data_IF_615747340769
#
_entry.id   IF_615747340769
#
_cell.length_a   1.000
_cell.length_b   1.000
_cell.length_c   1.000
_cell.angle_alpha   90.00
_cell.angle_beta   90.00
_cell.angle_gamma   90.00
#
_symmetry.space_group_name_H-M   'P 1'
#
loop_
_entity.id
_entity.type
_entity.pdbx_description
1 polymer ?
#
# COMPACT_ATOMS: atom_id res chain seq x y z
N UNK A 1 -12.19 23.89 -4.23
CA UNK A 1 -11.27 24.47 -3.50
C UNK A 1 -9.45 23.76 -2.87
N UNK A 2 -8.25 24.49 -3.79
CA UNK A 2 -7.10 23.68 -3.46
C UNK A 2 -6.51 24.34 -1.93
N UNK A 3 -6.17 23.44 -0.94
CA UNK A 3 -5.99 23.51 0.30
C UNK A 3 -4.30 23.38 0.57
N UNK A 4 -3.51 24.04 1.20
CA UNK A 4 -2.21 24.23 1.30
C UNK A 4 -2.09 23.39 2.86
N UNK A 5 -1.61 22.26 2.95
CA UNK A 5 -1.01 22.15 4.23
C UNK A 5 0.24 21.52 4.63
N UNK A 6 0.92 22.43 5.69
CA UNK A 6 2.21 22.63 6.29
C UNK A 6 2.46 21.82 7.39
N UNK A 7 3.66 21.00 7.33
CA UNK A 7 3.92 20.31 8.11
C UNK A 7 5.27 20.65 9.03
N UNK A 8 6.02 21.37 8.18
CA UNK A 8 7.36 21.59 9.26
C UNK A 8 7.61 22.99 8.40
N UNK A 9 8.59 23.85 9.04
CA UNK A 9 9.26 24.85 8.64
C UNK A 9 10.63 25.03 8.73
N UNK A 10 11.04 25.08 7.10
CA UNK A 10 12.56 25.14 6.39
C UNK A 10 12.99 26.80 6.85
N UNK A 11 12.58 27.71 6.42
CA UNK A 11 13.12 28.95 6.60
C UNK A 11 12.28 29.89 6.93
N UNK A 12 12.26 31.15 8.06
CA UNK A 12 11.45 32.05 8.12
C UNK A 12 12.42 33.72 8.36
N UNK A 13 11.48 34.32 7.73
CA UNK A 13 12.02 35.76 7.57
C UNK A 13 13.47 35.55 7.17
N UNK A 14 14.03 35.00 6.06
CA UNK A 14 15.78 35.04 5.45
C UNK A 14 16.36 34.03 6.04
N UNK A 15 15.85 33.69 7.33
CA UNK A 15 16.40 32.92 7.99
C UNK A 15 16.45 31.44 7.96
N UNK A 16 17.21 30.20 7.53
CA UNK A 16 17.32 29.00 7.47
C UNK A 16 17.16 28.40 9.09
N UNK A 17 16.04 28.15 8.94
CA UNK A 17 16.01 27.25 10.64
C UNK A 17 15.74 25.13 10.61
N UNK A 18 16.73 24.90 9.35
CA UNK A 18 16.35 23.47 9.57
C UNK A 18 17.77 22.70 10.75
N UNK A 19 18.37 23.80 11.26
CA UNK A 19 19.34 23.60 12.43
C UNK A 19 18.43 23.30 13.46
N UNK A 20 17.32 23.71 13.86
CA UNK A 20 17.02 23.63 14.83
C UNK A 20 16.00 22.26 14.92
N UNK A 21 15.77 21.59 15.94
CA UNK A 21 14.89 20.35 16.87
C UNK A 21 13.11 21.02 15.91
N UNK A 22 12.55 19.58 15.63
CA UNK A 22 11.26 19.65 14.97
C UNK A 22 10.20 20.37 15.86
N UNK A 23 10.43 20.56 17.60
CA UNK A 23 9.68 20.95 17.97
C UNK A 23 9.67 22.57 17.87
N UNK A 24 10.75 22.99 18.08
CA UNK A 24 11.02 24.74 17.93
C UNK A 24 10.32 24.85 16.53
N UNK A 25 10.75 24.35 15.57
CA UNK A 25 10.35 24.23 13.97
C UNK A 25 8.69 24.18 13.76
N UNK A 26 7.84 23.44 14.71
CA UNK A 26 6.22 23.06 14.72
C UNK A 26 5.95 24.71 15.30
N UNK A 27 6.66 24.85 16.43
CA UNK A 27 6.08 26.24 17.48
C UNK A 27 6.50 27.48 16.54
N UNK A 28 7.44 27.78 15.60
CA UNK A 28 7.54 28.95 14.87
C UNK A 28 6.66 28.27 13.63
N UNK A 29 6.06 27.27 13.21
CA UNK A 29 5.20 27.39 11.99
C UNK A 29 3.83 27.82 12.46
N UNK A 30 3.15 27.02 14.08
CA UNK A 30 2.23 27.31 14.72
C UNK A 30 2.13 29.06 15.02
N UNK A 31 2.97 30.15 15.16
CA UNK A 31 2.81 31.32 15.44
C UNK A 31 2.86 31.79 14.14
N UNK A 32 3.40 31.98 12.79
CA UNK A 32 3.56 32.50 12.10
C UNK A 32 2.11 32.11 10.84
N UNK A 33 1.60 30.78 10.89
CA UNK A 33 0.78 30.21 9.82
C UNK A 33 -0.75 30.36 10.95
N UNK A 34 -1.40 31.14 11.31
CA UNK A 34 -2.75 30.97 12.02
C UNK A 34 -3.77 30.26 10.95
N UNK A 35 -4.69 29.75 11.43
CA UNK A 35 -5.38 28.86 10.77
C UNK A 35 -6.67 29.87 9.64
N UNK A 36 -6.17 29.58 8.69
CA UNK A 36 -6.51 29.91 7.16
C UNK A 36 -7.65 28.76 6.27
N UNK A 37 -8.88 29.74 5.69
CA UNK A 37 -9.50 29.20 4.59
C UNK A 37 -8.64 27.90 3.72
N UNK A 38 -7.91 28.22 3.44
CA UNK A 38 -6.95 27.70 2.21
C UNK A 38 -5.64 26.94 2.14
N UNK A 39 -5.24 27.95 4.00
CA UNK A 39 -3.75 26.70 4.66
C UNK A 39 -4.03 26.48 5.72
N UNK A 40 -3.49 25.43 6.18
CA UNK A 40 -3.98 24.88 8.00
C UNK A 40 -2.32 23.90 8.39
N UNK A 41 -2.06 23.76 9.11
CA UNK A 41 -0.95 23.22 9.61
C UNK A 41 -1.48 21.38 10.01
N UNK A 42 -0.82 20.97 10.20
CA UNK A 42 -1.06 19.18 9.89
C UNK A 42 -1.01 19.11 11.74
N UNK A 43 -2.22 18.37 12.02
CA UNK A 43 -2.34 18.15 13.27
C UNK A 43 -1.58 16.71 13.50
N UNK A 44 -0.71 17.34 14.65
CA UNK A 44 -0.10 15.88 15.13
C UNK A 44 0.20 15.62 16.37
N UNK A 45 0.16 14.55 17.27
CA UNK A 45 0.40 13.90 18.63
C UNK A 45 1.65 13.70 19.06
N UNK A 46 1.87 14.04 20.01
CA UNK A 46 2.97 13.25 20.81
C UNK A 46 3.04 12.23 21.71
N UNK A 47 3.88 11.19 21.75
CA UNK A 47 3.27 9.47 22.20
C UNK A 47 2.52 9.03 22.08
N UNK A 48 1.92 8.10 22.32
CA UNK A 48 0.87 6.97 21.80
C UNK A 48 0.61 6.67 20.16
N UNK A 49 1.61 6.53 19.68
CA UNK A 49 1.85 6.33 18.17
C UNK A 49 0.93 5.40 17.62
N UNK A 50 0.83 3.91 19.06
CA UNK A 50 0.22 2.63 18.15
C UNK A 50 -1.46 3.03 18.45
N UNK A 51 -2.10 4.38 19.14
CA UNK A 51 -3.10 4.08 19.10
C UNK A 51 -3.78 5.20 17.96
N UNK A 52 -2.83 5.62 17.82
CA UNK A 52 -2.59 7.06 16.71
C UNK A 52 -2.76 6.07 14.89
N UNK A 53 -1.60 5.26 15.11
CA UNK A 53 -1.90 4.56 13.97
C UNK A 53 -3.08 3.56 13.44
N UNK A 54 -3.76 3.01 14.45
CA UNK A 54 -4.91 2.38 14.73
C UNK A 54 -6.15 3.45 14.33
N UNK A 55 -6.22 4.39 15.20
CA UNK A 55 -6.75 5.29 14.73
C UNK A 55 -7.11 5.56 12.49
N UNK A 56 -5.66 5.99 12.33
CA UNK A 56 -5.43 6.22 11.03
C UNK A 56 -5.67 4.97 10.24
N UNK A 57 -6.09 3.60 10.35
CA UNK A 57 -6.22 2.67 9.82
C UNK A 57 -8.06 2.78 9.53
N UNK A 58 -8.66 3.20 10.71
CA UNK A 58 -9.72 2.86 10.95
C UNK A 58 -10.21 3.90 9.97
N UNK A 59 -9.97 4.79 10.28
CA UNK A 59 -10.00 6.79 8.51
C UNK A 59 -9.60 6.00 7.29
N UNK A 60 -9.18 5.04 7.27
CA UNK A 60 -8.89 4.84 5.72
C UNK A 60 -7.76 5.47 5.40
N UNK A 61 -6.86 5.87 6.04
CA UNK A 61 -5.54 6.42 5.79
C UNK A 61 -4.36 5.78 5.22
N UNK A 62 -3.40 6.65 4.15
CA UNK A 62 -2.59 5.67 4.01
C UNK A 62 -1.65 4.94 4.83
N UNK A 63 -1.41 5.87 5.78
CA UNK A 63 -0.33 5.52 7.20
C UNK A 63 -0.19 6.97 7.95
N UNK A 64 0.90 6.80 8.72
CA UNK A 64 1.35 7.82 8.92
C UNK A 64 2.93 7.87 9.15
N UNK A 65 3.58 9.24 9.98
CA UNK A 65 4.92 9.39 9.71
C UNK A 65 5.18 9.81 11.20
N UNK A 66 5.78 9.24 11.94
CA UNK A 66 6.78 9.57 12.87
C UNK A 66 7.82 10.17 12.92
N UNK A 67 8.07 11.42 13.84
CA UNK A 67 8.95 12.22 13.39
C UNK A 67 9.49 12.38 14.67
N UNK A 68 10.78 12.07 14.72
CA UNK A 68 12.01 12.38 16.49
C UNK A 68 11.41 14.11 16.44
N UNK A 69 10.88 14.39 17.95
CA UNK A 69 10.99 15.82 18.31
C UNK A 69 12.26 16.83 18.02
N UNK A 70 13.69 16.40 18.53
CA UNK A 70 14.78 16.74 18.63
C UNK A 70 15.64 16.61 17.43
N UNK A 71 14.36 16.13 16.32
CA UNK A 71 15.75 16.05 14.79
C UNK A 71 15.80 17.34 14.42
N UNK A 72 16.87 17.62 13.38
CA UNK A 72 17.23 18.25 12.38
C UNK A 72 16.30 17.80 11.20
N UNK A 73 16.22 18.88 10.44
CA UNK A 73 15.71 18.88 8.98
C UNK A 73 16.75 18.41 8.38
N UNK A 74 16.93 17.28 7.67
CA UNK A 74 18.53 16.54 6.95
C UNK A 74 18.01 16.89 5.82
N UNK A 75 16.82 17.06 4.82
CA UNK A 75 16.93 17.07 3.46
C UNK A 75 17.49 16.08 2.77
N UNK A 76 17.05 14.87 3.70
CA UNK A 76 17.26 13.58 3.07
C UNK A 76 16.96 12.55 3.95
N UNK A 77 16.69 11.41 3.41
CA UNK A 77 16.30 10.23 4.33
C UNK A 77 16.67 9.67 5.56
N UNK A 78 16.13 9.66 6.58
CA UNK A 78 17.11 9.43 7.70
C UNK A 78 16.06 8.94 8.86
N UNK A 79 16.78 7.96 9.57
CA UNK A 79 15.78 7.31 10.78
C UNK A 79 15.06 7.94 11.16
N UNK A 80 15.24 9.65 12.02
CA UNK A 80 14.28 10.38 12.54
C UNK A 80 12.86 10.42 11.79
N UNK A 81 12.61 9.88 10.71
CA UNK A 81 11.12 10.21 9.88
C UNK A 81 11.40 8.88 9.75
N UNK A 82 10.41 8.18 10.20
CA UNK A 82 9.62 6.94 9.76
C UNK A 82 8.46 6.76 9.08
N UNK A 83 7.71 6.48 8.27
CA UNK A 83 6.70 6.22 7.73
C UNK A 83 6.22 4.85 7.63
N UNK A 84 4.91 4.90 8.67
CA UNK A 84 4.37 3.71 8.59
C UNK A 84 3.00 3.83 8.30
N UNK A 85 2.92 2.41 7.07
CA UNK A 85 2.05 2.30 6.42
C UNK A 85 0.68 1.80 7.10
N UNK A 86 -0.40 1.99 7.28
CA UNK A 86 -1.71 0.92 7.00
C UNK A 86 -2.36 0.36 5.96
N UNK A 87 -1.56 -0.80 6.14
CA UNK A 87 -1.51 -2.32 5.08
C UNK A 87 -2.88 -2.59 5.63
N UNK A 88 -3.53 -3.14 4.44
CA UNK A 88 -5.28 -3.55 4.05
C UNK A 88 -5.08 -5.06 3.85
N UNK A 89 -5.43 -6.26 4.53
CA UNK A 89 -5.68 -7.36 4.28
C UNK A 89 -6.97 -8.06 3.80
N UNK A 90 -6.81 -8.46 2.58
CA UNK A 90 -7.92 -9.21 1.86
C UNK A 90 -8.17 -10.45 1.63
N UNK A 91 -8.89 -11.25 1.67
CA UNK A 91 -8.71 -12.63 0.77
C UNK A 91 -9.21 -12.26 -0.74
N UNK A 92 -8.84 -13.14 -2.01
CA UNK A 92 -9.15 -12.92 -2.99
C UNK A 92 -9.04 -14.27 -4.12
N UNK A 93 -10.19 -14.68 -4.67
CA UNK A 93 -10.25 -15.72 -5.67
C UNK A 93 -8.77 -16.13 -6.50
N UNK A 94 -8.12 -17.09 -6.57
CA UNK A 94 -7.42 -17.51 -7.74
C UNK A 94 -7.91 -18.04 -8.58
N UNK A 95 -8.13 -16.83 -10.06
CA UNK A 95 -8.71 -16.99 -11.22
C UNK A 95 -7.49 -17.92 -12.37
N UNK A 96 -6.39 -17.55 -12.10
CA UNK A 96 -4.94 -17.95 -12.90
C UNK A 96 -3.73 -17.36 -12.38
N UNK A 97 -2.80 -17.98 -13.28
CA UNK A 97 -1.44 -16.83 -12.99
C UNK A 97 -0.60 -17.01 -14.59
N UNK A 98 0.30 -16.23 -14.46
CA UNK A 98 1.32 -15.92 -15.52
C UNK A 98 2.48 -17.24 -15.41
N UNK A 99 3.06 -17.02 -16.70
CA UNK A 99 3.90 -17.96 -17.09
C UNK A 99 5.63 -17.43 -16.45
N UNK A 100 5.88 -18.24 -15.20
CA UNK A 100 7.37 -17.73 -14.65
C UNK A 100 8.34 -16.93 -16.15
N UNK A 101 8.54 -16.05 -15.61
CA UNK A 101 10.15 -15.29 -16.06
C UNK A 101 11.45 -15.55 -16.06
N UNK A 102 12.41 -16.18 -16.77
CA UNK A 102 13.84 -16.21 -16.61
C UNK A 102 14.21 -17.78 -15.93
N UNK A 103 15.04 -17.91 -15.11
CA UNK A 103 15.07 -18.96 -14.34
C UNK A 103 14.31 -19.49 -13.56
N UNK A 104 12.91 -18.84 -13.24
CA UNK A 104 11.85 -19.19 -12.12
C UNK A 104 11.46 -20.00 -12.87
N UNK A 105 10.98 -21.58 -11.43
CA UNK A 105 9.98 -22.42 -11.48
C UNK A 105 8.64 -22.49 -11.35
N UNK A 106 7.71 -22.35 -11.43
CA UNK A 106 6.14 -22.35 -11.19
C UNK A 106 5.81 -21.60 -11.87
N UNK A 107 5.08 -20.22 -11.38
CA UNK A 107 4.39 -19.27 -11.82
C UNK A 107 4.97 -17.72 -11.74
N UNK A 108 4.67 -17.14 -12.60
CA UNK A 108 5.55 -15.57 -12.01
C UNK A 108 4.49 -14.75 -11.33
N UNK A 109 3.31 -14.59 -11.45
CA UNK A 109 1.94 -13.87 -10.91
C UNK A 109 1.01 -14.64 -10.76
N UNK A 110 -0.14 -14.59 -9.85
CA UNK A 110 -1.35 -15.37 -9.51
C UNK A 110 -2.40 -13.85 -10.18
N UNK A 111 -3.49 -14.21 -11.07
CA UNK A 111 -4.42 -13.75 -11.39
C UNK A 111 -5.60 -13.70 -10.35
N UNK A 112 -6.26 -12.73 -9.65
CA UNK A 112 -7.11 -12.71 -8.66
C UNK A 112 -8.31 -11.93 -8.55
N UNK A 113 -9.16 -12.23 -8.16
CA UNK A 113 -10.42 -11.67 -8.15
C UNK A 113 -11.18 -11.38 -7.32
N UNK A 114 -12.60 -10.75 -6.75
CA UNK A 114 -13.98 -11.07 -6.03
C UNK A 114 -14.66 -11.50 -6.59
N UNK A 115 -15.59 -11.74 -6.31
CA UNK A 115 -17.52 -12.21 -6.34
C UNK A 115 -17.60 -10.85 -5.90
N UNK A 116 -18.80 -10.45 -6.86
CA UNK A 116 -20.08 -9.50 -7.20
C UNK A 116 -20.94 -10.37 -7.45
N UNK A 117 -21.54 -10.39 -6.04
CA UNK A 117 -22.60 -11.92 -6.22
C UNK A 117 -22.32 -13.02 -7.08
N UNK A 118 -23.03 -13.23 -8.12
CA UNK A 118 -22.80 -14.66 -8.94
C UNK A 118 -21.34 -14.46 -9.84
N UNK A 119 -20.61 -12.94 -10.34
CA UNK A 119 -19.62 -12.90 -10.97
C UNK A 119 -18.55 -12.76 -10.28
N UNK A 120 -17.37 -13.28 -11.33
CA UNK A 120 -16.46 -13.23 -10.40
C UNK A 120 -14.89 -12.33 -11.21
N UNK A 121 -14.89 -10.94 -10.39
CA UNK A 121 -14.38 -9.71 -11.47
C UNK A 121 -12.87 -9.99 -10.70
N UNK A 122 -12.51 -10.08 -11.98
CA UNK A 122 -10.85 -9.68 -11.93
C UNK A 122 -10.32 -8.29 -11.29
N UNK A 123 -9.25 -8.09 -10.73
CA UNK A 123 -8.96 -7.46 -9.80
C UNK A 123 -7.31 -6.94 -9.85
N UNK A 124 -6.30 -8.13 -9.87
CA UNK A 124 -5.50 -7.70 -9.80
C UNK A 124 -4.31 -8.69 -10.26
N UNK A 125 -3.01 -8.41 -10.50
CA UNK A 125 -1.91 -9.86 -10.86
C UNK A 125 -1.18 -9.48 -9.64
N UNK A 126 -0.74 -10.22 -8.64
CA UNK A 126 0.27 -10.75 -7.35
C UNK A 126 1.21 -11.03 -8.03
N UNK A 127 2.91 -10.53 -8.06
CA UNK A 127 3.73 -11.25 -7.96
C UNK A 127 4.77 -11.23 -7.27
N UNK A 128 4.46 -10.72 -5.87
CA UNK A 128 5.26 -10.71 -4.73
C UNK A 128 4.97 -11.02 -3.24
N UNK A 129 5.75 -11.50 -2.70
CA UNK A 129 5.38 -11.82 -1.39
C UNK A 129 5.69 -13.17 -1.15
N UNK A 130 6.08 -14.26 -2.57
CA UNK A 130 6.13 -15.56 -2.80
C UNK A 130 7.75 -16.17 -2.43
N UNK A 131 8.42 -16.68 -1.60
CA UNK A 131 9.33 -17.52 -1.83
C UNK A 131 9.70 -18.79 -2.23
N UNK A 132 10.75 -20.00 -2.61
CA UNK A 132 10.61 -20.87 -3.38
C UNK A 132 9.66 -21.60 -2.98
N UNK A 133 9.26 -21.81 -1.78
CA UNK A 133 8.92 -23.23 -1.00
C UNK A 133 7.30 -22.72 -1.60
N UNK A 134 6.51 -21.61 -1.05
CA UNK A 134 6.01 -20.90 -1.45
C UNK A 134 5.04 -21.34 -2.99
N UNK A 135 6.08 -21.22 -3.76
CA UNK A 135 5.82 -21.19 -5.34
C UNK A 135 5.21 -22.47 -5.61
N UNK A 136 6.01 -23.32 -4.40
CA UNK A 136 6.41 -25.31 -5.40
C UNK A 136 4.88 -25.28 -5.03
N UNK A 137 4.56 -24.83 -3.66
CA UNK A 137 3.29 -25.29 -2.63
C UNK A 137 2.07 -25.19 -3.55
N UNK A 138 2.48 -23.64 -3.85
CA UNK A 138 1.01 -22.87 -4.58
C UNK A 138 0.54 -23.65 -5.75
N UNK A 139 1.78 -23.65 -6.76
CA UNK A 139 1.61 -24.65 -8.42
C UNK A 139 1.48 -26.02 -8.11
N UNK A 140 1.66 -26.75 -7.14
CA UNK A 140 0.62 -28.19 -7.00
C UNK A 140 -0.56 -27.75 -6.53
N UNK A 141 -1.11 -26.74 -5.93
CA UNK A 141 -2.35 -26.73 -5.70
C UNK A 141 -3.18 -26.15 -7.11
N UNK A 142 -2.35 -25.39 -7.62
CA UNK A 142 -3.25 -24.06 -9.17
C UNK A 142 -3.14 -25.40 -10.15
N UNK A 143 -1.86 -26.81 -10.78
CA UNK A 143 -2.10 -27.92 -11.46
C UNK A 143 -3.06 -28.89 -11.77
N UNK A 144 -3.53 -29.40 -11.02
CA UNK A 144 -5.04 -29.98 -11.10
C UNK A 144 -5.97 -29.12 -11.42
N UNK A 145 -5.99 -27.33 -10.92
CA UNK A 145 -7.18 -26.89 -11.28
C UNK A 145 -6.91 -26.07 -12.43
N UNK A 146 -6.45 -26.62 -13.65
CA UNK A 146 -6.11 -25.74 -14.88
C UNK A 146 -7.20 -25.92 -16.14
N UNK A 147 -7.67 -24.45 -16.60
CA UNK A 147 -8.66 -24.66 -17.75
C UNK A 147 -8.07 -23.92 -18.70
N UNK A 148 -8.94 -24.31 -19.68
CA UNK A 148 -8.95 -23.51 -21.45
C UNK A 148 -8.94 -21.96 -21.29
N UNK A 149 -10.34 -21.57 -20.23
CA UNK A 149 -10.87 -20.07 -20.48
C UNK A 149 -10.80 -19.48 -19.24
N UNK A 150 -10.73 -18.46 -19.09
CA UNK A 150 -10.81 -17.08 -18.46
C UNK A 150 -11.95 -17.93 -17.22
N UNK A 151 -12.05 -17.81 -15.95
CA UNK A 151 -13.05 -17.81 -15.29
C UNK A 151 -13.46 -16.13 -14.69
N UNK A 152 -12.65 -15.54 -15.06
CA UNK A 152 -13.20 -13.67 -14.59
C UNK A 152 -14.68 -13.74 -15.53
N UNK A 153 -15.66 -13.43 -15.17
CA UNK A 153 -17.00 -12.41 -15.88
C UNK A 153 -17.04 -10.85 -16.23
N UNK A 154 -15.59 -10.23 -15.57
CA UNK A 154 -15.74 -9.35 -16.10
C UNK A 154 -14.44 -8.81 -15.67
N UNK A 155 -13.67 -7.78 -16.40
CA UNK A 155 -12.47 -7.59 -16.16
C UNK A 155 -11.38 -8.53 -16.95
N UNK A 156 -10.28 -8.38 -17.50
CA UNK A 156 -9.22 -9.29 -17.54
C UNK A 156 -7.19 -8.56 -17.79
N UNK A 157 -6.53 -9.73 -17.41
CA UNK A 157 -4.91 -8.90 -17.44
C UNK A 157 -4.95 -9.06 -18.78
N UNK A 158 -4.00 -7.81 -18.94
CA UNK A 158 -3.20 -7.44 -20.42
C UNK A 158 -1.93 -8.52 -20.15
N UNK A 159 -2.07 -8.76 -22.06
CA UNK A 159 -0.27 -9.23 -22.12
C UNK A 159 -1.09 -10.66 -22.76
N UNK A 160 0.24 -11.19 -22.91
CA UNK A 160 0.37 -13.03 -23.56
C UNK A 160 0.75 -13.98 -21.83
N UNK A 161 0.28 -15.24 -21.88
CA UNK A 161 1.26 -15.82 -21.14
C UNK A 161 0.47 -16.68 -19.89
N UNK A 162 -1.15 -16.22 -20.00
CA UNK A 162 -1.42 -16.69 -18.78
C UNK A 162 -2.15 -17.81 -18.89
N UNK A 163 -1.89 -18.56 -18.02
CA UNK A 163 -2.80 -19.60 -17.49
C UNK A 163 -3.88 -19.89 -16.64
N UNK A 164 -5.29 -20.06 -16.90
CA UNK A 164 -6.25 -20.24 -15.94
C UNK A 164 -6.83 -21.60 -15.35
N UNK A 165 -7.43 -21.31 -13.89
CA UNK A 165 -7.28 -22.33 -13.02
C UNK A 165 -9.07 -22.02 -13.08
N UNK A 166 -9.45 -22.90 -12.17
CA UNK A 166 -10.87 -23.10 -11.63
C UNK A 166 -10.57 -21.91 -10.52
N UNK A 167 -11.73 -21.36 -10.43
CA UNK A 167 -12.10 -20.03 -9.24
C UNK A 167 -12.18 -20.90 -7.76
N UNK A 168 -11.27 -21.85 -7.18
CA UNK A 168 -12.06 -23.04 -5.90
C UNK A 168 -10.93 -22.35 -4.76
N UNK A 169 -9.97 -21.79 -5.28
CA UNK A 169 -8.24 -21.61 -4.36
C UNK A 169 -8.78 -20.02 -4.18
N UNK A 170 -8.61 -19.50 -2.21
CA UNK A 170 -8.85 -18.37 -1.67
C UNK A 170 -7.02 -17.95 -1.22
N UNK A 171 -6.96 -16.93 -1.47
CA UNK A 171 -5.41 -16.19 -0.96
C UNK A 171 -5.72 -14.82 -0.26
N UNK A 172 -4.61 -14.93 1.08
CA UNK A 172 -4.72 -13.68 1.45
C UNK A 172 -4.01 -12.91 0.79
N UNK A 173 -3.90 -11.56 0.85
CA UNK A 173 -3.26 -9.88 0.04
C UNK A 173 -3.25 -9.21 1.17
N UNK A 174 -1.96 -9.10 1.03
CA UNK A 174 -1.89 -7.22 1.97
C UNK A 174 -1.58 -6.25 0.88
N UNK A 175 -2.40 -5.08 0.44
CA UNK A 175 -1.83 -4.18 -0.22
C UNK A 175 -2.18 -2.49 0.61
N UNK A 176 -1.75 -1.40 0.03
CA UNK A 176 -2.02 -0.44 0.36
C UNK A 176 -3.34 0.34 0.51
N UNK A 177 -4.13 0.43 -1.04
CA UNK A 177 -5.09 0.88 -0.90
C UNK A 177 -5.81 0.19 -2.03
N UNK A 178 -7.24 0.25 -2.37
CA UNK A 178 -7.93 -0.04 -3.45
C UNK A 178 -7.36 1.18 -4.99
N UNK A 179 -7.21 0.74 -5.78
CA UNK A 179 -7.33 1.92 -7.23
C UNK A 179 -8.78 2.52 -7.35
N UNK A 180 -8.56 3.75 -7.83
CA UNK A 180 -10.52 4.01 -8.67
C UNK A 180 -10.75 3.08 -9.55
N UNK A 181 -9.95 2.53 -10.47
CA UNK A 181 -10.23 1.29 -11.47
C UNK A 181 -10.62 0.32 -11.32
N UNK A 182 -10.38 -0.04 -9.69
CA UNK A 182 -10.57 -1.20 -8.93
C UNK A 182 -9.80 -2.43 -8.65
N UNK A 183 -8.54 -1.89 -9.04
CA UNK A 183 -7.36 -2.43 -8.57
C UNK A 183 -6.53 -1.96 -7.43
N UNK A 184 -5.36 -3.07 -6.92
CA UNK A 184 -4.70 -2.65 -5.49
C UNK A 184 -3.49 -2.43 -6.08
N UNK A 185 -3.21 -1.26 -5.19
CA UNK A 185 -1.66 -0.76 -4.92
C UNK A 185 -0.88 -2.20 -3.92
N UNK A 186 0.63 -1.77 -4.60
CA UNK A 186 1.33 -2.62 -3.88
C UNK A 186 1.19 -4.14 -3.68
N UNK A 187 0.20 -5.05 -4.17
CA UNK A 187 -0.51 -6.32 -3.97
C UNK A 187 1.00 -7.52 -3.48
N UNK A 188 1.06 -7.96 -2.17
CA UNK A 188 1.94 -8.71 -2.02
C UNK A 188 1.18 -9.97 -0.97
N UNK A 189 1.50 -11.00 -1.49
CA UNK A 189 0.48 -12.32 -1.15
C UNK A 189 1.28 -12.94 0.64
N UNK A 190 0.13 -12.91 1.06
CA UNK A 190 0.48 -13.67 2.26
C UNK A 190 0.42 -15.34 2.51
N UNK A 191 -0.48 -15.50 2.01
CA UNK A 191 -0.90 -17.35 1.67
C UNK A 191 -2.14 -17.41 1.46
N UNK A 192 -2.30 -19.14 1.50
CA UNK A 192 -4.10 -19.50 0.85
C UNK A 192 -4.77 -19.62 2.47
#
# INVERSE_FOLDING_TARGET
>A
PVRAVFFDLIALLGHDVRGLPLRVRQELLARVLPPLATAQRTTHLVGNGEAFFAAAGTMGLEGIVGKRLESKYAGRRTPDWVKVKCDRRQEFVIGGFTQPQGTRSGFGALHVGVYEGPKLIYVTKVGTGFDGVMIDSVSKLLDPLKRATSPFDEGSPTGKGHQWVEPRLVCEIRFTEWTRDGGLRHPTFLGM
#
